data_IF_858010747996
#
_entry.id   IF_858010747996
#
_cell.length_a   1.000
_cell.length_b   1.000
_cell.length_c   1.000
_cell.angle_alpha   90.00
_cell.angle_beta   90.00
_cell.angle_gamma   90.00
#
_symmetry.space_group_name_H-M   'P 1'
#
loop_
_entity.id
_entity.type
_entity.pdbx_description
1 polymer ?
#
# COMPACT_ATOMS: atom_id res chain seq x y z
N UNK A 1 7.85 -11.71 6.29
CA UNK A 1 6.22 -11.56 5.10
C UNK A 1 6.68 -10.82 3.97
N UNK A 2 6.05 -11.24 2.45
CA UNK A 2 6.34 -10.67 1.46
C UNK A 2 5.59 -9.60 1.24
N UNK A 3 6.44 -8.20 1.11
CA UNK A 3 5.87 -6.80 0.55
C UNK A 3 5.45 -6.66 -0.83
N UNK A 4 4.67 -5.88 -0.59
CA UNK A 4 3.66 -5.66 -1.74
C UNK A 4 3.90 -3.72 -2.14
N UNK A 5 3.87 -3.58 -3.33
CA UNK A 5 3.85 -1.99 -3.60
C UNK A 5 2.76 -2.17 -4.09
N UNK A 6 1.29 -1.04 -3.67
CA UNK A 6 0.29 -1.07 -4.17
C UNK A 6 0.20 0.54 -4.85
N UNK A 7 -0.45 0.88 -5.96
CA UNK A 7 -0.31 1.89 -6.36
C UNK A 7 -2.40 1.89 -6.23
N UNK A 8 -2.81 3.47 -6.74
CA UNK A 8 -4.11 3.53 -5.89
C UNK A 8 -4.23 5.17 -6.87
N UNK A 9 -5.26 4.88 -7.77
CA UNK A 9 -5.92 6.41 -8.35
C UNK A 9 -7.22 7.33 -7.66
N UNK A 10 -6.87 8.31 -7.29
CA UNK A 10 -8.01 8.87 -6.86
C UNK A 10 -8.91 10.06 -7.47
N UNK A 11 -10.42 9.93 -7.63
CA UNK A 11 -11.30 10.79 -8.65
C UNK A 11 -10.71 12.21 -8.20
N UNK A 12 -10.68 12.57 -7.07
CA UNK A 12 -10.57 13.58 -6.05
C UNK A 12 -9.30 14.00 -5.06
N UNK A 13 -9.15 14.92 -5.19
CA UNK A 13 -7.90 15.11 -4.15
C UNK A 13 -7.82 14.59 -2.85
N UNK A 14 -6.87 13.64 -2.84
CA UNK A 14 -6.92 12.70 -1.36
C UNK A 14 -5.96 13.22 -0.19
N UNK A 15 -6.53 13.53 1.03
CA UNK A 15 -6.03 14.70 1.99
C UNK A 15 -5.64 13.32 3.02
N UNK A 16 -4.55 13.04 3.60
CA UNK A 16 -4.78 12.10 4.87
C UNK A 16 -5.47 12.50 5.97
N UNK A 17 -6.22 11.61 6.78
CA UNK A 17 -6.68 12.00 8.24
C UNK A 17 -6.14 10.75 9.23
N UNK A 18 -6.24 11.06 10.44
CA UNK A 18 -6.21 9.80 11.43
C UNK A 18 -6.96 9.01 11.63
N UNK A 19 -8.38 9.32 12.06
CA UNK A 19 -9.96 8.49 11.92
C UNK A 19 -9.92 7.44 10.57
N UNK A 20 -9.21 8.18 9.31
CA UNK A 20 -9.81 7.20 7.86
C UNK A 20 -8.18 6.11 8.11
N UNK A 21 -7.50 6.56 8.42
CA UNK A 21 -6.19 5.82 8.49
C UNK A 21 -6.25 4.49 9.64
N UNK A 22 -6.72 5.12 11.12
CA UNK A 22 -7.15 4.00 11.93
C UNK A 22 -8.27 2.57 11.69
N UNK A 23 -9.09 3.11 10.69
CA UNK A 23 -10.45 2.58 10.15
C UNK A 23 -9.67 1.69 9.07
N UNK A 24 -8.55 2.33 7.97
CA UNK A 24 -7.95 1.62 6.93
C UNK A 24 -7.20 0.19 7.86
N UNK A 25 -6.20 0.54 8.89
CA UNK A 25 -5.34 -0.42 9.97
C UNK A 25 -5.86 -1.68 10.60
N UNK A 26 -7.68 -1.16 11.19
CA UNK A 26 -8.01 -2.28 11.41
C UNK A 26 -8.81 -3.21 10.92
N UNK A 27 -8.78 -2.85 9.23
CA UNK A 27 -9.51 -3.68 7.92
C UNK A 27 -8.66 -4.77 7.35
N UNK A 28 -7.08 -3.40 7.57
CA UNK A 28 -6.38 -4.47 6.88
C UNK A 28 -5.58 -5.49 8.26
N UNK A 29 -5.50 -5.98 9.52
CA UNK A 29 -5.22 -6.35 10.17
C UNK A 29 -6.38 -7.60 10.49
N UNK A 30 -7.75 -7.41 10.01
CA UNK A 30 -8.87 -8.84 9.76
C UNK A 30 -8.15 -9.21 8.35
N UNK A 31 -7.53 -9.70 7.91
CA UNK A 31 -6.67 -9.79 6.17
C UNK A 31 -5.09 -10.23 6.49
N UNK A 32 -4.74 -9.90 7.49
CA UNK A 32 -3.07 -9.50 8.16
C UNK A 32 -2.39 -9.57 7.30
N UNK A 33 -3.10 -8.27 6.65
CA UNK A 33 -2.31 -7.42 6.08
C UNK A 33 -1.80 -5.73 6.84
N UNK A 34 -0.41 -5.39 6.66
CA UNK A 34 0.13 -4.21 7.54
C UNK A 34 0.49 -3.39 6.07
N UNK A 35 -0.04 -2.48 6.75
CA UNK A 35 0.30 -0.89 5.73
C UNK A 35 1.15 -0.11 6.37
N UNK A 36 2.43 -0.38 5.94
CA UNK A 36 4.12 0.29 6.34
C UNK A 36 3.70 1.82 6.52
N UNK A 37 3.95 2.33 4.95
CA UNK A 37 4.19 3.75 4.37
C UNK A 37 3.12 4.03 3.27
N UNK A 38 2.60 5.15 2.70
CA UNK A 38 2.66 5.88 1.76
C UNK A 38 3.17 6.96 1.10
N UNK A 39 3.87 6.90 -0.33
CA UNK A 39 4.01 8.00 -0.91
C UNK A 39 2.46 8.81 -1.74
N UNK A 40 2.69 9.75 -1.49
CA UNK A 40 1.80 10.96 -2.44
C UNK A 40 2.25 11.47 -3.26
N UNK A 41 1.59 11.16 -4.08
CA UNK A 41 1.83 12.17 -5.62
C UNK A 41 1.36 13.65 -5.61
N UNK A 42 2.31 14.34 -6.35
CA UNK A 42 2.45 15.65 -5.63
C UNK A 42 0.80 16.67 -6.36
N UNK A 43 -0.25 15.83 -6.73
CA UNK A 43 -1.18 16.49 -7.20
C UNK A 43 -2.04 16.09 -6.47
N UNK A 44 -1.95 14.93 -5.29
CA UNK A 44 -2.55 14.26 -4.58
C UNK A 44 -3.29 12.97 -4.56
N UNK A 45 -3.15 12.60 -6.29
CA UNK A 45 -4.39 11.88 -7.17
C UNK A 45 -3.91 10.38 -6.86
N UNK A 46 -2.51 10.00 -6.93
CA UNK A 46 -2.01 8.70 -7.02
C UNK A 46 -1.31 8.88 -5.52
N UNK A 47 -1.54 7.47 -4.92
CA UNK A 47 -0.40 6.65 -3.77
C UNK A 47 0.52 5.77 -4.18
N UNK A 48 1.03 5.38 -3.74
CA UNK A 48 2.44 4.64 -3.39
C UNK A 48 2.94 3.81 -2.49
N UNK A 49 2.16 2.80 -2.36
CA UNK A 49 2.21 2.18 -0.87
C UNK A 49 2.71 1.00 -0.51
N UNK A 50 3.83 1.11 0.38
CA UNK A 50 4.43 -0.49 0.62
C UNK A 50 3.59 -0.92 1.60
N UNK A 51 2.93 -2.50 1.63
CA UNK A 51 2.90 -3.31 2.20
C UNK A 51 2.94 -4.58 2.58
N UNK A 52 3.08 -5.08 4.01
CA UNK A 52 3.27 -6.32 4.05
C UNK A 52 1.85 -7.01 4.19
N UNK A 53 1.51 -8.50 3.84
CA UNK A 53 1.03 -9.06 3.18
C UNK A 53 1.08 -10.77 3.12
N UNK A 54 0.06 -11.81 3.04
CA UNK A 54 -0.02 -12.96 2.90
C UNK A 54 0.37 -13.43 1.80
N UNK A 55 -0.48 -12.51 0.85
CA UNK A 55 -0.71 -12.47 -0.72
C UNK A 55 -1.48 -11.31 -0.88
N UNK A 56 -1.51 -11.30 -2.20
CA UNK A 56 -1.61 -9.74 -3.19
C UNK A 56 -3.26 -9.69 -3.34
N UNK A 57 -4.10 -11.23 -3.02
CA UNK A 57 -5.74 -10.99 -2.86
C UNK A 57 -5.57 -11.12 -1.38
N UNK A 58 -4.99 -11.20 -0.05
CA UNK A 58 -5.15 -10.46 0.66
C UNK A 58 -5.59 -8.87 0.69
N UNK A 59 -4.57 -7.91 0.33
CA UNK A 59 -4.62 -6.92 0.10
C UNK A 59 -6.04 -6.42 -0.68
N UNK A 60 -6.16 -6.97 -1.78
CA UNK A 60 -7.60 -6.60 -2.76
C UNK A 60 -8.69 -6.67 -1.83
N UNK A 61 -8.74 -7.84 -0.91
CA UNK A 61 -9.96 -7.91 -0.05
C UNK A 61 -10.15 -7.17 1.08
N UNK A 62 -8.80 -6.49 1.56
CA UNK A 62 -8.64 -5.46 2.81
C UNK A 62 -8.74 -3.85 1.80
N UNK A 63 -8.62 -3.97 0.94
CA UNK A 63 -8.45 -2.26 -0.11
C UNK A 63 -10.69 -2.51 -0.64
N UNK A 64 -10.76 -3.56 -0.83
CA UNK A 64 -12.41 -3.11 -1.52
C UNK A 64 -13.04 -3.48 -0.17
N UNK A 65 -13.01 -3.78 1.29
CA UNK A 65 -13.20 -3.78 2.73
C UNK A 65 -13.34 -2.13 3.12
N UNK A 66 -12.65 -1.66 2.86
CA UNK A 66 -12.20 -0.66 2.93
C UNK A 66 -12.62 0.82 2.13
N UNK A 67 -12.92 0.16 1.24
CA UNK A 67 -14.03 1.56 0.20
C UNK A 67 -12.65 1.99 -0.64
N UNK A 68 -11.50 1.39 -0.52
CA UNK A 68 -10.07 2.07 -1.77
C UNK A 68 -9.59 1.34 -2.55
N UNK A 69 -9.19 2.28 -4.18
CA UNK A 69 -8.83 1.38 -4.98
C UNK A 69 -7.62 0.12 -4.60
N UNK A 70 -6.65 -0.53 -5.47
CA UNK A 70 -5.77 -1.22 -5.84
C UNK A 70 -5.36 -1.63 -7.05
N UNK A 71 -5.11 -0.50 -7.80
CA UNK A 71 -5.30 -1.18 -9.46
C UNK A 71 -3.94 -1.62 -9.72
N UNK A 72 -2.69 -1.23 -9.15
CA UNK A 72 -1.59 -1.84 -9.20
C UNK A 72 -1.59 -3.08 -7.90
N UNK A 73 -0.70 -3.80 -8.35
CA UNK A 73 -0.26 -4.75 -6.64
C UNK A 73 0.94 -5.30 -7.22
N UNK A 74 1.96 -5.07 -7.20
CA UNK A 74 3.49 -5.53 -7.18
C UNK A 74 4.28 -6.28 -6.17
N UNK A 75 4.23 -7.88 -6.14
CA UNK A 75 5.13 -8.43 -4.83
C UNK A 75 7.04 -7.24 -5.47
N UNK A 76 7.37 -6.94 -4.01
CA UNK A 76 8.88 -6.55 -4.31
C UNK A 76 9.88 -7.35 -3.32
N UNK A 77 10.69 -7.60 -3.52
CA UNK A 77 12.39 -8.27 -2.80
C UNK A 77 13.23 -7.71 -2.39
N UNK A 78 13.76 -7.15 -3.49
CA UNK A 78 14.94 -6.18 -3.48
C UNK A 78 14.78 -4.85 -3.96
N UNK A 79 16.13 -3.85 -3.36
CA UNK A 79 16.29 -2.84 -3.25
C UNK A 79 17.52 -2.75 -4.08
N UNK A 80 17.50 -2.16 -5.37
CA UNK A 80 18.88 -1.52 -5.51
C UNK A 80 19.09 -0.15 -5.10
N UNK A 81 20.09 -0.17 -4.76
CA UNK A 81 21.28 1.03 -3.62
C UNK A 81 21.97 2.05 -5.19
N UNK A 82 22.48 3.12 -4.56
CA UNK A 82 22.75 4.09 -5.49
C UNK A 82 23.75 3.76 -6.02
N UNK A 83 24.76 2.80 -5.40
CA UNK A 83 25.92 2.02 -5.78
C UNK A 83 25.91 0.43 -6.99
N UNK A 84 24.26 0.57 -7.19
CA UNK A 84 24.23 -0.89 -8.20
C UNK A 84 24.08 -2.36 -7.48
N UNK A 85 24.33 -1.74 -5.80
CA UNK A 85 24.12 -3.11 -4.70
C UNK A 85 22.69 -3.64 -4.80
N UNK A 86 22.22 -4.68 -4.66
CA UNK A 86 21.03 -4.93 -4.20
C UNK A 86 21.08 -5.33 -2.23
N UNK A 87 19.99 -5.08 -1.81
CA UNK A 87 19.76 -4.84 -0.50
C UNK A 87 18.63 -5.63 -0.38
N UNK A 88 18.03 -6.83 0.30
CA UNK A 88 17.20 -7.20 0.84
C UNK A 88 15.96 -6.00 1.29
N UNK A 89 14.59 -5.93 1.20
CA UNK A 89 13.78 -5.22 1.85
C UNK A 89 13.47 -5.24 2.99
#
# INVERSE_FOLDING_TARGET
>A
MPIFMVERNFAEDMEPSLEVADGINRINDLEGVRWMYSFLSADKRKTYCLYEAPSPEAIRTAAARAGLPADVIVEVRDRVMPDGKLSDI
#
